data_IF_913351705497
#
_entry.id   IF_913351705497
#
_cell.length_a   1.000
_cell.length_b   1.000
_cell.length_c   1.000
_cell.angle_alpha   90.00
_cell.angle_beta   90.00
_cell.angle_gamma   90.00
#
_symmetry.space_group_name_H-M   'P 1'
#
loop_
_entity.id
_entity.type
_entity.pdbx_description
1 polymer ?
#
# COMPACT_ATOMS: atom_id res chain seq x y z
N UNK A 1 -9.20 -23.59 -12.76
CA UNK A 1 -10.60 -23.28 -11.93
C UNK A 1 -10.47 -21.88 -11.17
N UNK A 2 -11.93 -20.99 -11.33
CA UNK A 2 -12.00 -19.61 -11.30
C UNK A 2 -11.66 -19.65 -9.89
N UNK A 3 -12.15 -20.63 -9.24
CA UNK A 3 -12.45 -20.31 -7.62
C UNK A 3 -10.81 -20.15 -6.99
N UNK A 4 -10.15 -20.37 -7.53
CA UNK A 4 -8.66 -20.53 -7.19
C UNK A 4 -7.74 -19.04 -7.42
N UNK A 5 -8.66 -18.20 -7.49
CA UNK A 5 -7.62 -16.89 -7.84
C UNK A 5 -8.17 -15.38 -7.29
N UNK A 6 -8.41 -14.60 -6.84
CA UNK A 6 -8.90 -13.50 -6.02
C UNK A 6 -9.17 -12.33 -7.54
N UNK A 7 -9.96 -11.45 -7.31
CA UNK A 7 -10.27 -10.45 -8.52
C UNK A 7 -9.72 -9.50 -7.80
N UNK A 8 -8.49 -8.61 -7.90
CA UNK A 8 -8.28 -7.30 -7.38
C UNK A 8 -8.34 -6.17 -7.79
N UNK A 9 -8.57 -5.43 -7.33
CA UNK A 9 -8.94 -3.93 -7.71
C UNK A 9 -8.19 -2.73 -6.69
N UNK A 10 -7.17 -2.21 -7.02
CA UNK A 10 -6.50 -0.93 -6.00
C UNK A 10 -6.80 0.28 -6.92
N UNK A 11 -7.77 1.12 -5.97
CA UNK A 11 -8.23 2.35 -6.48
C UNK A 11 -7.91 3.53 -5.14
N UNK A 12 -7.16 4.61 -5.73
CA UNK A 12 -6.48 5.80 -5.44
C UNK A 12 -8.29 7.04 -5.34
N UNK A 13 -8.58 7.94 -4.94
CA UNK A 13 -9.24 8.87 -5.27
C UNK A 13 -9.33 9.69 -6.28
N UNK A 14 -8.20 9.80 -7.38
CA UNK A 14 -8.36 10.01 -8.51
C UNK A 14 -8.07 9.06 -10.10
N UNK A 15 -8.02 7.94 -9.70
CA UNK A 15 -7.22 6.56 -9.88
C UNK A 15 -7.49 5.54 -9.50
N UNK A 16 -7.91 4.57 -11.03
CA UNK A 16 -7.41 2.85 -10.34
C UNK A 16 -5.98 2.98 -10.66
N UNK A 17 -5.11 2.32 -9.55
CA UNK A 17 -4.09 2.16 -9.92
C UNK A 17 -3.28 0.67 -10.36
N UNK A 18 -4.02 -0.29 -10.02
CA UNK A 18 -3.74 -1.27 -10.14
C UNK A 18 -5.12 -2.41 -10.28
N UNK A 19 -4.91 -3.28 -11.24
CA UNK A 19 -6.16 -4.44 -11.40
C UNK A 19 -5.79 -6.20 -11.88
N UNK A 20 -6.19 -6.87 -11.29
CA UNK A 20 -5.76 -8.19 -12.05
C UNK A 20 -6.58 -9.25 -11.34
N UNK A 21 -6.91 -10.25 -12.22
CA UNK A 21 -8.08 -11.26 -12.02
C UNK A 21 -7.43 -12.61 -11.87
N UNK A 22 -6.45 -12.53 -11.08
CA UNK A 22 -5.63 -13.97 -11.65
C UNK A 22 -4.82 -13.84 -10.24
N UNK A 23 -5.20 -13.28 -9.29
CA UNK A 23 -3.99 -13.43 -7.99
C UNK A 23 -4.74 -14.63 -7.05
N UNK A 24 -2.90 -14.61 -7.16
CA UNK A 24 -3.25 -16.27 -6.18
C UNK A 24 -3.08 -15.86 -4.89
N UNK A 25 -2.52 -14.83 -4.52
CA UNK A 25 -2.40 -14.53 -2.65
C UNK A 25 -1.99 -12.98 -2.63
N UNK A 26 -2.25 -12.38 -1.66
CA UNK A 26 -2.46 -10.92 -1.71
C UNK A 26 -1.80 -11.07 0.47
N UNK A 27 -1.18 -9.97 0.31
CA UNK A 27 -0.37 -9.21 1.96
C UNK A 27 -0.84 -8.32 2.04
N UNK A 28 -1.35 -7.29 2.74
CA UNK A 28 -1.81 -6.43 3.21
C UNK A 28 -1.51 -5.89 4.54
N UNK A 29 -1.52 -4.52 4.84
CA UNK A 29 -0.54 -4.12 5.89
C UNK A 29 -1.59 -3.89 6.92
N UNK A 30 -2.67 -4.46 7.24
CA UNK A 30 -3.89 -4.29 7.85
C UNK A 30 -3.10 -3.51 9.29
N UNK A 31 -4.63 -2.91 10.35
CA UNK A 31 -4.15 -2.23 11.38
C UNK A 31 -3.27 -2.99 12.21
N UNK A 32 -3.75 -4.30 12.94
CA UNK A 32 -3.38 -4.67 13.17
C UNK A 32 -1.55 -5.78 13.08
N UNK A 33 -1.61 -5.29 11.85
CA UNK A 33 -0.12 -6.41 11.52
C UNK A 33 -0.63 -6.99 9.85
N UNK A 34 0.27 -7.04 9.01
CA UNK A 34 0.24 -8.02 7.75
C UNK A 34 -1.16 -9.07 7.74
N UNK A 35 -1.72 -8.84 6.97
CA UNK A 35 -2.29 -10.11 6.59
C UNK A 35 -2.22 -10.50 5.35
N UNK A 36 -2.89 -11.82 4.91
CA UNK A 36 -2.63 -12.66 4.24
C UNK A 36 -4.38 -13.00 3.60
N UNK A 37 -4.00 -12.73 2.07
CA UNK A 37 -5.60 -13.31 2.23
C UNK A 37 -5.61 -13.98 0.82
N UNK A 38 -6.04 -15.39 0.81
CA UNK A 38 -5.70 -16.10 -0.24
C UNK A 38 -7.66 -16.46 -0.90
N UNK A 39 -7.79 -16.82 -2.16
CA UNK A 39 -8.98 -17.63 -2.58
C UNK A 39 -9.93 -18.57 -1.69
N UNK A 40 -11.30 -18.30 -1.75
CA UNK A 40 -12.43 -18.65 -0.77
C UNK A 40 -12.12 -17.82 0.46
N UNK A 41 -10.98 -16.69 0.72
CA UNK A 41 -11.24 -16.24 2.19
C UNK A 41 -12.71 -15.24 2.19
N UNK A 42 -13.20 -15.65 3.57
CA UNK A 42 -14.40 -15.15 4.37
C UNK A 42 -14.33 -13.69 4.22
N UNK A 43 -15.71 -13.38 3.99
CA UNK A 43 -16.04 -11.28 3.68
C UNK A 43 -15.33 -11.38 5.30
N UNK A 44 -14.38 -9.89 4.90
CA UNK A 44 -13.86 -9.02 5.52
C UNK A 44 -13.94 -7.80 4.83
N UNK A 45 -13.67 -6.73 5.84
CA UNK A 45 -13.35 -5.52 5.87
C UNK A 45 -12.77 -5.39 7.03
N UNK A 46 -11.02 -4.44 6.22
CA UNK A 46 -10.42 -3.82 7.20
C UNK A 46 -9.49 -2.99 6.76
N UNK A 47 -9.18 -1.77 8.09
CA UNK A 47 -8.49 -0.98 7.83
C UNK A 47 -7.08 -1.22 7.06
N UNK A 48 -6.44 -0.53 6.76
CA UNK A 48 -5.02 -0.64 6.02
C UNK A 48 -4.36 0.34 6.46
N UNK A 49 -2.81 0.31 6.90
CA UNK A 49 -1.97 1.60 7.54
C UNK A 49 -0.73 1.89 6.08
N UNK A 50 0.05 2.42 6.32
CA UNK A 50 0.92 2.78 5.85
C UNK A 50 1.89 1.12 5.80
N UNK A 51 2.36 1.09 4.47
CA UNK A 51 3.20 -0.41 4.51
C UNK A 51 3.08 -0.47 2.72
N UNK A 52 3.40 -2.21 2.35
CA UNK A 52 3.34 -2.51 1.28
C UNK A 52 2.26 -4.20 1.45
N UNK A 53 1.46 -3.85 -0.31
CA UNK A 53 0.74 -4.54 -0.60
C UNK A 53 1.72 -5.54 -1.26
N UNK A 54 1.54 -6.60 -1.22
CA UNK A 54 2.17 -7.37 -2.16
C UNK A 54 1.47 -8.72 -2.79
N UNK A 55 1.51 -8.67 -3.97
CA UNK A 55 0.00 -9.30 -5.21
C UNK A 55 1.30 -10.09 -6.24
N UNK A 56 0.81 -11.73 -5.63
CA UNK A 56 1.49 -12.81 -6.13
C UNK A 56 0.07 -13.33 -7.51
N UNK A 57 0.64 -12.93 -8.38
CA UNK A 57 -0.33 -13.57 -9.77
C UNK A 57 0.06 -14.80 -9.90
N UNK A 58 -1.37 -15.30 -10.93
CA UNK A 58 -0.86 -16.77 -11.15
C UNK A 58 0.39 -17.31 -12.23
N UNK A 59 0.77 -16.45 -12.92
CA UNK A 59 1.78 -16.98 -13.82
C UNK A 59 3.20 -16.83 -12.43
N UNK A 60 2.98 -16.35 -11.37
CA UNK A 60 4.14 -16.72 -10.46
C UNK A 60 4.47 -15.28 -10.40
N UNK A 61 4.07 -14.16 -11.08
CA UNK A 61 4.57 -12.88 -11.25
C UNK A 61 4.10 -12.18 -9.67
N UNK A 62 5.28 -10.97 -9.50
CA UNK A 62 5.20 -10.78 -8.19
C UNK A 62 4.78 -8.77 -7.90
N UNK A 63 3.98 -8.18 -7.65
CA UNK A 63 4.21 -6.70 -7.30
C UNK A 63 3.59 -6.99 -6.15
N UNK A 64 4.85 -5.46 -5.69
CA UNK A 64 4.74 -4.75 -4.56
C UNK A 64 4.38 -3.41 -5.05
N UNK A 65 3.60 -2.98 -4.31
CA UNK A 65 2.49 -1.47 -3.75
C UNK A 65 2.91 -0.61 -2.83
N UNK A 66 3.47 -0.14 -2.48
CA UNK A 66 3.55 1.44 -1.41
C UNK A 66 2.12 2.30 -1.55
N UNK A 67 1.62 1.69 0.12
CA UNK A 67 0.43 2.21 0.16
C UNK A 67 0.31 3.37 1.81
N UNK A 68 -0.29 4.35 1.52
CA UNK A 68 -0.31 5.08 3.05
C UNK A 68 -1.55 4.69 3.59
N UNK A 69 -2.05 3.25 3.14
CA UNK A 69 -3.26 3.68 4.38
C UNK A 69 -4.56 2.93 3.30
N UNK A 70 -5.87 2.96 4.12
CA UNK A 70 -6.98 2.86 3.16
C UNK A 70 -7.79 1.68 3.95
N UNK A 71 -8.66 1.27 2.96
CA UNK A 71 -9.47 0.24 3.46
C UNK A 71 -9.47 -1.04 2.49
N UNK A 72 -9.71 -2.04 2.95
CA UNK A 72 -9.70 -3.36 2.48
C UNK A 72 -11.04 -4.29 2.53
N UNK A 73 -11.66 -4.46 1.36
CA UNK A 73 -12.98 -5.32 1.34
C UNK A 73 -12.81 -6.54 0.38
N UNK A 74 -13.36 -7.75 1.38
CA UNK A 74 -13.21 -9.19 0.36
C UNK A 74 -14.07 -9.39 0.81
N UNK A 75 -14.88 -9.72 -0.56
CA UNK A 75 -16.03 -10.91 -0.72
C UNK A 75 -16.59 -11.78 -2.23
N UNK A 76 -16.64 -12.68 -1.75
CA UNK A 76 -16.48 -13.98 -2.95
C UNK A 76 -15.34 -14.11 -4.17
N UNK A 77 -14.22 -13.79 -3.33
CA UNK A 77 -13.18 -13.74 -4.28
C UNK A 77 -13.05 -12.23 -4.81
N UNK A 78 -13.50 -11.49 -4.81
CA UNK A 78 -13.08 -10.10 -4.67
C UNK A 78 -12.62 -9.40 -3.80
N UNK A 79 -11.55 -8.51 -4.17
CA UNK A 79 -11.11 -8.22 -3.70
C UNK A 79 -10.87 -6.44 -3.48
N UNK A 80 -11.01 -5.46 -2.80
CA UNK A 80 -11.37 -4.18 -3.47
C UNK A 80 -10.56 -3.22 -2.52
N UNK A 81 -9.35 -2.23 -3.05
CA UNK A 81 -8.52 -1.68 -2.01
C UNK A 81 -8.80 -0.28 -2.25
N UNK A 82 -9.32 0.73 -1.53
CA UNK A 82 -9.55 1.88 -1.49
C UNK A 82 -8.59 2.55 -0.79
N UNK A 83 -7.42 3.06 -1.63
CA UNK A 83 -6.19 3.41 -1.07
C UNK A 83 -6.14 5.11 -0.81
N UNK A 84 -5.76 5.63 0.62
CA UNK A 84 -5.54 6.98 0.21
C UNK A 84 -4.29 7.27 -0.67
N UNK A 85 -3.17 6.95 -0.59
CA UNK A 85 -1.96 6.49 -2.25
C UNK A 85 -1.78 5.16 -2.13
N UNK A 86 -1.56 5.02 -3.50
CA UNK A 86 -0.87 3.63 -3.51
C UNK A 86 0.11 4.20 -5.09
N UNK A 87 1.37 3.08 -4.80
CA UNK A 87 1.96 3.38 -5.94
C UNK A 87 2.73 1.85 -6.47
N UNK A 88 2.54 1.97 -7.77
CA UNK A 88 3.71 0.59 -7.62
C UNK A 88 5.31 0.47 -7.71
N UNK A 89 6.03 -0.60 -7.03
CA UNK A 89 7.00 -0.17 -6.74
C UNK A 89 8.12 0.16 -7.78
N UNK A 90 7.88 -0.21 -9.27
CA UNK A 90 8.66 0.60 -10.13
C UNK A 90 8.08 1.90 -10.67
N UNK A 91 7.31 2.32 -10.04
CA UNK A 91 7.08 3.78 -10.61
C UNK A 91 7.08 4.60 -9.44
N UNK A 92 7.74 4.29 -8.26
CA UNK A 92 8.18 5.43 -7.43
C UNK A 92 9.34 6.13 -7.74
N UNK A 93 9.47 7.43 -7.54
CA UNK A 93 10.03 8.50 -7.71
C UNK A 93 10.84 8.66 -6.63
N UNK A 94 12.41 7.94 -6.94
CA UNK A 94 13.41 7.53 -5.89
C UNK A 94 13.45 9.03 -5.01
N UNK A 95 13.91 9.75 -6.03
CA UNK A 95 14.51 11.08 -6.15
C UNK A 95 13.35 12.54 -5.42
N UNK A 96 12.24 12.20 -5.70
CA UNK A 96 11.30 12.83 -5.07
C UNK A 96 10.73 12.44 -3.34
N UNK A 97 11.11 11.13 -3.53
CA UNK A 97 10.66 10.31 -2.19
C UNK A 97 12.00 11.29 -0.73
N UNK A 98 13.51 11.10 -1.36
CA UNK A 98 14.15 11.27 -0.70
C UNK A 98 14.17 13.09 -0.41
N UNK A 99 13.97 13.27 -1.21
CA UNK A 99 13.08 15.29 -0.51
C UNK A 99 12.34 15.37 0.32
N UNK A 100 11.31 14.44 0.09
CA UNK A 100 10.08 14.39 1.46
C UNK A 100 10.69 13.82 2.25
N UNK A 101 11.83 12.82 2.58
CA UNK A 101 12.58 12.19 3.28
C UNK A 101 12.95 13.52 4.38
N UNK A 102 13.73 14.24 3.44
CA UNK A 102 14.61 15.34 3.82
C UNK A 102 13.84 16.03 4.77
N UNK A 103 12.32 16.37 4.35
CA UNK A 103 11.47 17.84 4.32
C UNK A 103 11.12 17.64 5.67
N UNK A 104 10.80 16.26 6.08
CA UNK A 104 10.16 16.04 7.37
C UNK A 104 10.95 15.54 8.35
N UNK A 105 11.71 15.19 7.87
CA UNK A 105 13.39 15.14 8.85
C UNK A 105 13.17 16.71 9.60
N UNK A 106 13.63 17.84 8.43
CA UNK A 106 13.85 18.83 9.19
C UNK A 106 12.84 19.55 9.92
N UNK A 107 11.47 19.26 9.17
CA UNK A 107 10.51 19.85 10.60
C UNK A 107 10.39 19.24 11.74
N UNK A 108 10.78 18.01 11.27
CA UNK A 108 10.36 17.50 13.33
C UNK A 108 11.87 17.93 13.74
N UNK A 109 12.86 18.47 13.00
CA UNK A 109 14.22 18.81 14.03
C UNK A 109 13.98 20.33 14.62
N UNK A 110 13.68 20.67 13.69
CA UNK A 110 12.91 22.28 14.23
C UNK A 110 12.14 22.71 15.21
N UNK A 111 11.56 21.61 15.53
CA UNK A 111 9.95 22.01 16.08
C UNK A 111 9.79 23.26 15.80
N UNK A 112 9.41 23.75 14.91
CA UNK A 112 8.94 24.78 14.60
C UNK A 112 7.48 25.29 15.43
N UNK A 113 7.43 26.38 15.86
CA UNK A 113 6.39 26.95 16.69
C UNK A 113 4.80 26.62 15.58
N UNK A 114 3.74 25.76 16.07
CA UNK A 114 3.06 25.70 15.35
C UNK A 114 2.85 24.34 13.91
N UNK A 115 3.73 24.06 14.23
CA UNK A 115 4.41 22.62 13.66
C UNK A 115 3.14 21.65 13.90
N UNK A 116 2.43 20.66 13.33
CA UNK A 116 1.67 19.59 13.65
C UNK A 116 2.98 18.74 13.83
N UNK A 117 3.36 18.03 14.54
CA UNK A 117 4.52 16.92 14.99
C UNK A 117 3.76 15.31 14.07
N UNK A 118 2.83 15.19 14.52
CA UNK A 118 1.78 14.20 13.72
C UNK A 118 1.95 14.02 12.41
N UNK A 119 1.10 15.16 11.81
CA UNK A 119 1.40 15.23 11.01
C UNK A 119 3.25 14.97 10.16
N UNK A 120 4.15 15.77 10.39
CA UNK A 120 5.47 15.57 9.91
C UNK A 120 5.83 14.03 10.38
N UNK A 121 5.48 13.29 10.98
CA UNK A 121 5.67 11.71 11.91
C UNK A 121 5.66 11.32 10.47
N UNK A 122 4.21 11.32 10.09
CA UNK A 122 3.33 10.48 9.41
C UNK A 122 3.65 10.92 8.21
N UNK A 123 4.35 11.30 7.43
CA UNK A 123 5.06 12.33 6.23
C UNK A 123 6.15 11.35 6.08
N UNK A 124 6.78 11.51 7.16
CA UNK A 124 8.43 10.72 7.45
C UNK A 124 7.94 9.22 6.97
N UNK A 125 6.73 8.59 7.90
CA UNK A 125 6.99 7.63 7.60
C UNK A 125 6.61 6.76 6.19
N UNK A 126 5.82 7.72 5.27
CA UNK A 126 5.46 7.82 4.12
C UNK A 126 6.40 7.30 3.32
N UNK A 127 7.27 8.47 3.24
CA UNK A 127 8.48 8.43 2.40
C UNK A 127 9.57 7.53 2.43
N UNK A 128 9.48 7.06 3.95
CA UNK A 128 10.62 6.17 4.37
C UNK A 128 9.88 4.45 3.57
N UNK A 129 8.87 4.13 3.68
CA UNK A 129 8.47 3.46 3.24
C UNK A 129 8.41 3.60 1.72
N UNK A 130 8.25 4.56 0.99
CA UNK A 130 7.85 4.58 -0.38
C UNK A 130 9.90 4.02 -0.92
N UNK A 131 10.86 4.56 0.20
CA UNK A 131 12.22 4.28 -0.30
C UNK A 131 12.71 3.14 -0.44
N UNK A 132 12.02 2.00 0.73
CA UNK A 132 12.08 0.84 1.21
C UNK A 132 11.68 0.12 -0.09
N UNK A 133 10.57 0.33 -0.41
CA UNK A 133 9.49 -0.48 -1.40
C UNK A 133 10.48 -0.03 -2.84
N UNK A 134 10.74 0.59 -3.14
CA UNK A 134 11.35 1.27 -3.98
C UNK A 134 12.73 0.75 -4.68
N UNK A 135 13.12 -0.10 -3.85
CA UNK A 135 14.40 -0.86 -3.96
C UNK A 135 14.36 -2.38 -3.81
N UNK A 136 12.91 -2.67 -3.99
CA UNK A 136 12.70 -4.02 -3.93
C UNK A 136 12.52 -4.43 -5.50
N UNK A 137 11.38 -3.28 -6.26
CA UNK A 137 11.67 -3.64 -7.66
C UNK A 137 12.03 -4.77 -8.46
#
# INVERSE_FOLDING_TARGET
>A
MSDRVLALEIVAPDRSVYSDERVISLVVPAAEGYMGILPSHAALMAELRIGEILVKCADDSLQIIATSGGFLMVENNQVTILADTAELSQSIDIQRAEEAKHRAEQRIAERAEGMDATRAQGALQRAINRLRIAGQG
#
